data_IF_771635283877
#
_entry.id   IF_771635283877
#
_cell.length_a   1.000
_cell.length_b   1.000
_cell.length_c   1.000
_cell.angle_alpha   90.00
_cell.angle_beta   90.00
_cell.angle_gamma   90.00
#
_symmetry.space_group_name_H-M   'P 1'
#
loop_
_entity.id
_entity.type
_entity.pdbx_description
1 polymer ?
#
# COMPACT_ATOMS: atom_id res chain seq x y z
N UNK A 1 -32.11 -11.69 2.19
CA UNK A 1 -31.66 -10.62 2.63
C UNK A 1 -30.61 -11.13 3.61
N UNK A 2 -29.61 -10.86 3.70
CA UNK A 2 -28.21 -11.64 4.25
C UNK A 2 -27.79 -10.60 5.34
N UNK A 3 -27.97 -10.92 6.48
CA UNK A 3 -27.48 -10.08 7.21
C UNK A 3 -25.81 -9.58 7.55
N UNK A 4 -25.20 -8.59 7.40
CA UNK A 4 -23.46 -8.40 6.76
C UNK A 4 -23.69 -7.58 5.62
N UNK A 5 -24.61 -8.35 4.52
CA UNK A 5 -24.60 -7.80 3.19
C UNK A 5 -24.75 -6.25 3.02
N UNK A 6 -24.53 -5.93 1.63
CA UNK A 6 -24.30 -4.08 1.06
C UNK A 6 -25.64 -4.73 0.00
N UNK A 7 -26.40 -3.76 0.66
CA UNK A 7 -27.91 -3.36 -0.11
C UNK A 7 -28.25 -1.75 -0.72
N UNK A 8 -28.77 -1.47 -1.88
CA UNK A 8 -28.96 -0.45 -2.50
C UNK A 8 -30.37 -0.18 -2.11
N UNK A 9 -30.44 0.76 -1.43
CA UNK A 9 -32.26 1.08 -0.84
C UNK A 9 -32.15 2.37 -1.42
N UNK A 10 -34.05 2.78 -1.30
CA UNK A 10 -34.13 4.68 -1.38
C UNK A 10 -34.40 5.22 -0.44
N UNK A 11 -34.03 6.57 -0.07
CA UNK A 11 -34.48 6.96 1.25
C UNK A 11 -35.89 7.49 1.15
N UNK A 12 -37.04 7.20 1.08
CA UNK A 12 -38.11 7.47 1.72
C UNK A 12 -38.56 9.10 2.32
N UNK A 13 -38.66 8.96 3.83
CA UNK A 13 -38.53 9.90 4.60
C UNK A 13 -37.61 10.06 5.40
N UNK A 14 -37.08 11.52 6.14
CA UNK A 14 -36.03 11.83 7.01
C UNK A 14 -36.87 12.61 7.96
N UNK A 15 -36.68 12.05 8.98
CA UNK A 15 -37.47 12.21 10.24
C UNK A 15 -36.08 12.99 11.16
N UNK A 16 -36.20 13.32 12.35
CA UNK A 16 -35.57 14.47 13.35
C UNK A 16 -34.54 12.97 13.57
N UNK A 17 -35.12 11.65 13.98
CA UNK A 17 -34.17 10.63 14.52
C UNK A 17 -33.80 9.52 13.67
N UNK A 18 -34.22 9.25 12.51
CA UNK A 18 -34.52 8.06 11.73
C UNK A 18 -35.04 8.59 10.30
N UNK A 19 -34.22 7.94 9.42
CA UNK A 19 -34.96 7.81 8.14
C UNK A 19 -35.90 6.35 7.71
N UNK A 20 -36.53 6.55 7.02
CA UNK A 20 -37.05 5.23 6.08
C UNK A 20 -36.40 5.37 4.83
N UNK A 21 -36.13 3.86 4.86
CA UNK A 21 -35.25 3.65 3.63
C UNK A 21 -36.10 2.48 3.15
N UNK A 22 -36.63 2.39 1.32
CA UNK A 22 -36.93 1.24 0.95
C UNK A 22 -36.36 0.11 0.06
N UNK A 23 -36.19 -0.77 0.83
CA UNK A 23 -35.38 -2.31 -0.14
C UNK A 23 -36.48 -3.04 -0.61
N UNK A 24 -37.35 -2.65 -1.45
CA UNK A 24 -38.11 -3.21 -2.40
C UNK A 24 -38.98 -4.04 -2.04
N UNK A 25 -38.43 -5.05 -1.22
CA UNK A 25 -39.69 -6.31 -0.23
C UNK A 25 -39.77 -5.84 1.33
N UNK A 26 -38.54 -5.15 1.39
CA UNK A 26 -38.94 -4.80 3.20
C UNK A 26 -38.06 -3.29 3.73
N UNK A 27 -39.46 -2.61 4.37
CA UNK A 27 -38.48 -1.38 4.85
C UNK A 27 -37.19 -1.55 5.68
N UNK A 28 -36.30 -0.57 5.81
CA UNK A 28 -35.01 -0.23 6.23
C UNK A 28 -35.49 0.71 7.37
N UNK A 29 -34.63 0.98 8.38
CA UNK A 29 -34.82 1.61 9.40
C UNK A 29 -32.84 2.11 9.71
N UNK A 30 -32.79 3.59 9.38
CA UNK A 30 -31.50 4.35 9.88
C UNK A 30 -31.76 5.22 10.76
N UNK A 31 -30.93 5.04 11.52
CA UNK A 31 -31.07 6.38 12.86
C UNK A 31 -29.75 6.96 12.70
N UNK A 32 -30.38 8.32 13.47
CA UNK A 32 -29.45 9.28 13.98
C UNK A 32 -28.34 8.82 14.59
N UNK A 33 -28.26 8.19 15.21
CA UNK A 33 -26.84 7.77 15.85
C UNK A 33 -26.10 7.43 15.07
N UNK A 34 -26.09 6.49 14.41
CA UNK A 34 -25.55 5.82 13.09
C UNK A 34 -25.07 6.55 12.10
N UNK A 35 -25.90 7.47 11.70
CA UNK A 35 -25.29 8.43 10.62
C UNK A 35 -24.47 9.91 11.15
N UNK A 36 -24.66 10.07 12.34
CA UNK A 36 -24.17 10.96 13.14
C UNK A 36 -22.69 10.82 12.96
N UNK A 37 -22.31 9.64 13.42
CA UNK A 37 -20.65 9.13 12.97
C UNK A 37 -20.21 9.54 11.58
N UNK A 38 -20.85 9.92 10.18
CA UNK A 38 -20.59 10.24 9.12
C UNK A 38 -19.94 11.63 9.21
N UNK A 39 -18.89 11.69 8.16
CA UNK A 39 -18.81 12.80 7.97
C UNK A 39 -19.00 13.66 6.41
N UNK A 40 -19.42 14.43 6.38
CA UNK A 40 -19.63 15.18 5.28
C UNK A 40 -18.31 15.67 4.26
N UNK A 41 -17.61 14.46 3.44
CA UNK A 41 -16.49 15.03 2.72
C UNK A 41 -16.85 15.78 1.60
N UNK A 42 -17.90 15.93 0.89
CA UNK A 42 -18.88 17.17 0.02
C UNK A 42 -18.85 18.31 0.52
N UNK A 43 -18.65 18.66 1.55
CA UNK A 43 -18.77 20.47 2.33
C UNK A 43 -17.73 20.75 1.43
N UNK A 44 -17.10 20.85 0.27
CA UNK A 44 -16.22 21.64 0.10
C UNK A 44 -15.60 22.21 0.77
N UNK A 45 -14.94 21.64 1.95
CA UNK A 45 -13.88 22.04 2.46
C UNK A 45 -12.34 20.76 2.47
N UNK A 46 -11.55 21.13 3.11
CA UNK A 46 -9.74 20.29 2.84
C UNK A 46 -10.36 19.33 3.98
N UNK A 47 -11.66 19.05 4.57
CA UNK A 47 -11.27 18.21 5.65
C UNK A 47 -13.06 18.06 5.38
N UNK A 48 -13.35 16.72 5.84
CA UNK A 48 -14.74 16.07 6.17
C UNK A 48 -15.58 16.40 7.24
N UNK A 49 -16.56 17.15 7.26
CA UNK A 49 -17.05 17.44 8.42
C UNK A 49 -18.30 16.89 8.94
N UNK A 50 -18.68 16.78 10.42
CA UNK A 50 -19.37 15.92 10.75
C UNK A 50 -20.88 17.00 10.42
N UNK A 51 -22.35 16.25 10.30
CA UNK A 51 -23.53 16.68 9.58
C UNK A 51 -23.98 16.61 11.32
N UNK A 52 -24.72 17.68 10.90
CA UNK A 52 -25.55 18.57 12.67
C UNK A 52 -26.62 17.88 12.53
N UNK A 53 -27.17 17.58 11.75
CA UNK A 53 -28.77 16.47 11.37
C UNK A 53 -28.87 16.03 10.26
N UNK A 54 -29.94 15.00 10.30
CA UNK A 54 -30.70 13.76 9.37
C UNK A 54 -30.28 14.74 8.17
N UNK A 55 -31.32 15.64 7.85
CA UNK A 55 -31.48 16.17 6.58
C UNK A 55 -30.36 17.08 6.17
N UNK A 56 -29.19 17.45 6.39
CA UNK A 56 -27.85 17.31 5.85
C UNK A 56 -27.38 16.40 5.30
N UNK A 57 -27.49 14.92 5.62
CA UNK A 57 -26.65 13.85 5.51
C UNK A 57 -27.49 13.11 3.71
N UNK A 58 -28.68 13.22 4.42
CA UNK A 58 -29.82 12.53 3.43
C UNK A 58 -31.02 13.11 3.41
N UNK A 59 -31.68 12.81 2.29
CA UNK A 59 -32.89 13.26 1.07
C UNK A 59 -34.11 12.17 0.73
N UNK A 60 -35.12 12.44 0.80
CA UNK A 60 -35.96 11.82 -0.19
C UNK A 60 -35.63 11.28 -1.24
N UNK A 61 -35.74 10.41 -2.11
CA UNK A 61 -35.34 10.14 -3.65
C UNK A 61 -33.60 9.82 -3.41
N UNK A 62 -32.94 10.10 -2.29
CA UNK A 62 -31.80 10.07 -2.45
C UNK A 62 -31.21 7.82 -2.51
N UNK A 63 -30.64 7.22 -3.52
CA UNK A 63 -30.16 5.97 -3.62
C UNK A 63 -28.50 5.55 -2.96
N UNK A 64 -28.89 4.93 -1.85
CA UNK A 64 -27.61 5.10 -0.77
C UNK A 64 -27.31 3.18 -0.75
N UNK A 65 -26.05 2.94 -0.53
CA UNK A 65 -25.57 1.53 -0.28
C UNK A 65 -26.09 1.85 1.42
N UNK A 66 -26.41 0.43 1.77
CA UNK A 66 -26.91 0.41 3.18
C UNK A 66 -26.26 -1.04 3.65
N UNK A 67 -25.84 -1.24 4.71
CA UNK A 67 -25.31 -2.41 5.22
C UNK A 67 -26.84 -3.19 6.26
N UNK A 68 -26.85 -4.09 6.00
CA UNK A 68 -28.11 -5.21 6.31
C UNK A 68 -27.37 -5.73 8.02
N UNK A 69 -28.07 -4.87 9.29
CA UNK A 69 -27.35 -5.49 10.12
C UNK A 69 -28.50 -6.34 10.98
N UNK A 70 -29.85 -6.24 11.13
CA UNK A 70 -30.55 -6.84 11.88
C UNK A 70 -32.27 -6.14 11.59
N UNK A 71 -33.05 -7.48 12.27
CA UNK A 71 -34.58 -7.52 11.22
C UNK A 71 -35.27 -7.55 12.67
N UNK A 72 -36.11 -6.29 12.89
CA UNK A 72 -36.91 -6.36 13.86
C UNK A 72 -38.55 -6.90 13.43
N UNK A 73 -38.66 -8.21 13.97
CA UNK A 73 -40.18 -8.93 12.85
C UNK A 73 -41.52 -8.43 13.60
N UNK A 74 -41.04 -7.80 14.77
CA UNK A 74 -42.36 -6.99 15.65
C UNK A 74 -42.51 -5.72 14.60
N UNK A 75 -42.12 -4.85 14.05
CA UNK A 75 -42.08 -4.02 13.11
C UNK A 75 -42.22 -4.02 11.53
N UNK A 76 -41.40 -5.49 11.17
CA UNK A 76 -41.02 -5.75 10.07
C UNK A 76 -40.33 -4.79 9.59
N UNK A 77 -39.54 -4.49 10.12
CA UNK A 77 -38.28 -3.58 9.23
C UNK A 77 -36.81 -4.15 9.68
N UNK A 78 -35.67 -3.90 8.58
CA UNK A 78 -34.55 -4.29 8.66
C UNK A 78 -33.93 -2.41 9.73
N UNK A 79 -32.94 -3.20 10.35
CA UNK A 79 -31.93 -1.90 11.10
C UNK A 79 -30.73 -2.15 10.03
N UNK A 80 -30.07 -0.67 9.57
CA UNK A 80 -29.77 -0.42 8.65
C UNK A 80 -28.60 0.49 8.89
N UNK A 81 -27.20 0.00 8.36
CA UNK A 81 -26.44 1.60 8.92
C UNK A 81 -25.28 1.69 7.31
N UNK A 82 -25.09 2.95 7.40
CA UNK A 82 -25.37 3.63 5.93
C UNK A 82 -23.71 3.07 5.66
N UNK A 83 -23.20 2.90 4.52
CA UNK A 83 -22.02 2.28 3.74
C UNK A 83 -21.58 2.60 2.94
N UNK A 84 -20.35 2.68 2.47
CA UNK A 84 -19.74 3.85 1.52
C UNK A 84 -18.78 2.67 0.79
N UNK A 85 -18.88 2.45 -0.58
CA UNK A 85 -17.99 1.55 -1.50
C UNK A 85 -16.51 2.76 -1.50
N UNK A 86 -15.52 1.94 -0.84
CA UNK A 86 -14.01 3.18 -0.78
C UNK A 86 -13.83 3.37 -2.13
N UNK A 87 -13.78 4.75 -2.56
CA UNK A 87 -13.29 5.32 -3.86
C UNK A 87 -11.79 4.23 -3.78
N UNK A 88 -11.19 4.44 -3.01
CA UNK A 88 -9.49 4.08 -2.86
C UNK A 88 -9.47 2.45 -2.77
N UNK A 89 -8.51 2.02 -3.60
CA UNK A 89 -8.43 0.54 -3.36
C UNK A 89 -6.73 0.44 -2.62
N UNK A 90 -6.73 -1.15 -2.90
CA UNK A 90 -5.22 -2.11 -2.04
C UNK A 90 -5.44 -3.16 -2.59
N UNK A 91 -4.01 -3.49 -2.10
CA UNK A 91 -3.48 -4.90 -2.36
C UNK A 91 -2.92 -5.31 -1.20
N UNK A 92 -3.23 -7.28 -1.34
CA UNK A 92 -2.56 -7.43 -0.05
C UNK A 92 -1.98 -8.65 -0.80
N UNK A 93 -0.15 -9.01 -1.01
CA UNK A 93 0.17 -10.61 -0.87
C UNK A 93 1.31 -11.20 0.01
N UNK A 94 0.34 -11.88 0.86
CA UNK A 94 1.50 -12.82 1.57
C UNK A 94 2.07 -14.22 1.01
N UNK A 95 3.53 -14.10 1.08
CA UNK A 95 4.35 -15.22 0.45
C UNK A 95 5.36 -15.72 1.61
N UNK A 96 5.15 -17.09 1.52
CA UNK A 96 6.16 -17.81 2.86
C UNK A 96 7.66 -17.33 2.26
N UNK A 97 8.60 -16.93 2.47
CA UNK A 97 9.68 -16.12 2.49
C UNK A 97 10.98 -17.67 2.28
N UNK A 98 10.50 -19.06 2.95
CA UNK A 98 11.36 -19.97 2.34
C UNK A 98 11.64 -20.76 1.18
N UNK A 99 9.72 -21.21 0.54
CA UNK A 99 9.35 -21.97 -0.09
C UNK A 99 8.97 -21.11 -1.77
N UNK A 100 8.61 -19.54 -1.31
CA UNK A 100 8.18 -18.77 -2.23
C UNK A 100 6.68 -19.13 -2.70
N UNK A 101 6.35 -20.09 -1.54
CA UNK A 101 4.08 -20.05 -1.64
C UNK A 101 3.67 -19.10 -1.34
N UNK A 102 2.78 -18.15 -2.28
CA UNK A 102 1.89 -17.63 -2.46
C UNK A 102 0.74 -17.79 -1.25
N UNK A 103 0.33 -17.44 -0.19
CA UNK A 103 -0.52 -18.08 1.20
C UNK A 103 -1.51 -17.41 0.41
N UNK A 104 -1.57 -16.23 0.41
CA UNK A 104 -2.77 -15.19 0.03
C UNK A 104 -2.33 -13.96 -1.06
N UNK A 105 -2.92 -13.75 -1.99
CA UNK A 105 -3.27 -12.59 -3.16
C UNK A 105 -4.89 -12.02 -3.15
N UNK A 106 -4.74 -10.74 -2.70
CA UNK A 106 -5.94 -9.83 -3.02
C UNK A 106 -5.82 -8.58 -3.73
N UNK A 107 -5.93 -8.51 -4.87
CA UNK A 107 -5.67 -7.82 -6.15
C UNK A 107 -6.70 -6.24 -6.20
N UNK A 108 -7.82 -6.22 -5.20
CA UNK A 108 -8.47 -4.87 -5.37
C UNK A 108 -9.81 -5.12 -4.34
N UNK A 109 -10.52 -4.14 -4.11
CA UNK A 109 -11.01 -4.24 -3.02
C UNK A 109 -12.41 -5.50 -3.20
N UNK A 110 -12.85 -5.43 -4.93
CA UNK A 110 -14.03 -6.37 -5.30
C UNK A 110 -13.46 -6.40 -6.66
N UNK A 111 -13.57 -7.64 -6.75
CA UNK A 111 -13.00 -8.70 -8.01
C UNK A 111 -14.28 -8.38 -9.30
N UNK A 112 -15.66 -8.42 -8.87
CA UNK A 112 -16.37 -8.44 -9.76
C UNK A 112 -16.70 -6.90 -10.74
N UNK A 113 -16.34 -6.07 -9.99
CA UNK A 113 -15.80 -3.89 -10.14
C UNK A 113 -14.44 -4.44 -11.38
N UNK A 114 -13.10 -4.97 -10.79
CA UNK A 114 -12.69 -4.56 -11.24
C UNK A 114 -11.33 -6.04 -11.51
N UNK A 115 -11.22 -6.80 -12.46
CA UNK A 115 -10.46 -8.13 -12.32
C UNK A 115 -8.60 -8.01 -12.26
N UNK A 116 -8.53 -6.51 -12.49
CA UNK A 116 -7.27 -6.10 -12.24
C UNK A 116 -6.47 -6.38 -11.17
N UNK A 117 -5.35 -6.84 -10.97
CA UNK A 117 -4.54 -7.53 -9.83
C UNK A 117 -3.74 -6.75 -9.49
N UNK A 118 -3.80 -6.00 -8.58
CA UNK A 118 -2.54 -4.90 -8.18
C UNK A 118 -1.22 -5.21 -7.37
N UNK A 119 -1.67 -6.26 -6.83
CA UNK A 119 -1.16 -7.53 -6.41
C UNK A 119 0.51 -7.73 -7.27
N UNK A 120 0.21 -7.89 -8.43
CA UNK A 120 1.21 -8.46 -9.46
C UNK A 120 1.30 -7.27 -10.94
N UNK A 121 -0.09 -6.46 -10.91
CA UNK A 121 0.36 -5.59 -12.08
C UNK A 121 0.54 -4.18 -11.85
N UNK A 122 -0.07 -3.82 -10.83
CA UNK A 122 0.33 -2.32 -10.59
C UNK A 122 1.22 -1.89 -10.12
N UNK A 123 1.99 -0.87 -10.99
CA UNK A 123 3.31 -0.72 -10.98
C UNK A 123 3.13 0.66 -9.94
N UNK A 124 3.86 1.19 -8.29
CA UNK A 124 3.62 1.82 -7.70
C UNK A 124 5.17 2.75 -7.28
N UNK A 125 5.19 3.70 -7.09
CA UNK A 125 6.40 4.44 -6.52
C UNK A 125 6.35 3.71 -4.75
N UNK A 126 7.59 3.17 -4.40
CA UNK A 126 7.78 1.79 -3.17
C UNK A 126 7.51 3.29 -2.35
N UNK A 127 8.48 4.51 -2.45
CA UNK A 127 8.94 5.43 -1.40
C UNK A 127 9.90 5.09 -0.18
N UNK A 128 9.80 5.24 0.82
CA UNK A 128 10.87 5.05 1.80
C UNK A 128 10.77 3.56 2.32
N UNK A 129 9.63 2.74 1.81
CA UNK A 129 9.48 1.30 1.55
C UNK A 129 11.13 0.97 1.24
N UNK A 130 11.73 1.45 -0.08
CA UNK A 130 12.77 0.76 -0.77
C UNK A 130 14.02 1.23 0.15
N UNK A 131 13.99 2.03 1.46
CA UNK A 131 15.27 2.30 2.05
C UNK A 131 15.55 1.27 3.22
N UNK A 132 14.94 -0.21 2.98
CA UNK A 132 16.37 -1.26 3.32
C UNK A 132 16.90 -2.00 2.33
N UNK A 133 16.71 -1.56 1.36
CA UNK A 133 17.65 -2.23 0.05
C UNK A 133 18.60 -0.98 0.02
N UNK A 134 18.37 0.10 -0.08
CA UNK A 134 19.68 1.04 -0.51
C UNK A 134 20.54 0.62 0.68
N UNK A 135 20.05 1.04 2.47
CA UNK A 135 21.07 0.47 3.36
C UNK A 135 21.58 -0.96 3.60
N UNK A 136 21.17 -1.78 3.07
CA UNK A 136 21.29 -3.27 2.96
C UNK A 136 22.63 -3.21 2.26
N UNK A 137 22.96 -2.70 0.37
CA UNK A 137 23.75 -2.40 -0.34
C UNK A 137 24.89 -1.61 0.10
N UNK A 138 24.54 -0.87 1.03
CA UNK A 138 25.70 -0.52 2.14
C UNK A 138 26.54 -0.67 3.07
N UNK A 139 25.61 -1.97 3.57
CA UNK A 139 26.55 -2.78 4.45
C UNK A 139 27.14 -3.74 4.04
N UNK A 140 26.72 -4.16 2.41
CA UNK A 140 27.45 -5.37 2.11
C UNK A 140 28.99 -4.13 1.00
N UNK A 141 28.67 -3.02 0.84
CA UNK A 141 29.76 -2.23 0.24
C UNK A 141 30.78 -1.50 1.72
N UNK A 142 30.42 -2.40 2.88
CA UNK A 142 31.72 -2.15 4.13
C UNK A 142 31.06 -0.85 5.20
N UNK A 143 30.08 -0.43 5.03
CA UNK A 143 29.31 0.35 5.76
C UNK A 143 28.49 -0.31 6.96
N UNK A 144 28.84 -0.01 8.12
CA UNK A 144 28.16 -0.51 9.52
C UNK A 144 27.08 0.89 9.83
N UNK A 145 26.44 -0.37 10.85
CA UNK A 145 25.53 0.00 11.76
C UNK A 145 25.36 1.58 12.13
N UNK A 146 26.84 1.89 13.09
CA UNK A 146 27.38 3.07 13.80
C UNK A 146 28.11 4.10 12.55
N UNK A 147 28.04 3.52 10.88
CA UNK A 147 28.76 4.72 10.13
C UNK A 147 28.11 5.97 10.12
N UNK A 148 28.82 6.85 10.11
CA UNK A 148 28.22 8.34 10.47
C UNK A 148 27.79 9.05 8.85
N UNK A 149 26.50 9.06 8.44
CA UNK A 149 25.69 9.63 7.87
C UNK A 149 24.68 11.38 8.38
N UNK A 150 25.31 12.10 7.04
CA UNK A 150 24.84 13.63 7.48
C UNK A 150 23.49 13.76 6.46
N UNK A 151 22.99 14.15 7.74
CA UNK A 151 21.72 14.72 7.18
C UNK A 151 21.31 16.27 7.53
N UNK A 152 21.74 17.19 6.63
CA UNK A 152 21.93 18.47 5.86
C UNK A 152 21.55 18.75 4.69
N UNK A 153 21.06 20.02 4.55
CA UNK A 153 20.38 20.83 3.46
C UNK A 153 21.79 20.45 2.39
N UNK A 154 20.95 19.63 0.85
CA UNK A 154 21.41 19.35 -0.14
C UNK A 154 21.03 20.29 -1.39
N UNK A 155 21.51 21.04 -1.94
CA UNK A 155 21.47 21.44 -3.75
C UNK A 155 21.77 20.51 -5.12
N UNK A 156 20.80 19.56 -5.84
CA UNK A 156 22.10 19.17 -6.77
C UNK A 156 20.98 20.00 -8.38
N UNK A 157 22.07 19.98 -9.15
CA UNK A 157 21.84 20.33 -10.56
C UNK A 157 21.21 19.41 -11.02
N UNK A 158 20.04 19.70 -12.04
CA UNK A 158 19.25 18.72 -12.44
C UNK A 158 20.17 18.13 -14.09
N UNK A 159 20.92 19.04 -14.33
CA UNK A 159 21.26 18.88 -16.04
C UNK A 159 19.93 19.91 -17.01
N UNK A 160 19.23 20.05 -16.56
CA UNK A 160 17.67 20.88 -17.23
C UNK A 160 17.33 21.87 -17.05
N UNK A 161 17.39 23.16 -18.11
CA UNK A 161 17.51 24.40 -17.84
C UNK A 161 15.91 24.57 -17.76
N UNK A 162 15.62 25.00 -17.01
CA UNK A 162 13.94 25.77 -16.26
C UNK A 162 14.09 27.30 -16.16
N UNK A 163 13.22 28.20 -17.49
CA UNK A 163 13.09 29.80 -17.18
C UNK A 163 14.59 30.02 -17.61
N UNK A 164 15.15 29.47 -18.65
CA UNK A 164 16.25 30.05 -18.57
C UNK A 164 17.48 30.26 -17.77
N UNK A 165 17.32 29.51 -16.75
CA UNK A 165 18.14 28.82 -15.53
C UNK A 165 18.40 27.53 -15.32
N UNK A 166 19.51 27.04 -14.91
CA UNK A 166 20.05 25.93 -13.96
C UNK A 166 18.43 25.41 -13.30
N UNK A 167 17.90 23.85 -13.19
CA UNK A 167 17.22 23.57 -12.42
C UNK A 167 17.80 22.70 -11.86
N UNK A 168 17.38 23.48 -10.23
CA UNK A 168 18.08 22.95 -9.08
C UNK A 168 17.13 21.99 -8.10
N UNK A 169 17.44 20.69 -7.80
CA UNK A 169 16.86 19.64 -6.69
C UNK A 169 16.98 20.00 -5.63
N UNK A 170 16.14 20.75 -4.51
CA UNK A 170 16.40 20.96 -3.72
C UNK A 170 15.17 19.96 -2.77
N UNK A 171 15.78 18.54 -2.06
CA UNK A 171 15.27 17.72 -1.10
C UNK A 171 15.22 18.07 0.07
N UNK A 172 13.89 17.42 0.80
CA UNK A 172 13.95 17.30 1.95
C UNK A 172 13.29 16.88 2.72
N UNK A 173 13.65 16.41 4.02
CA UNK A 173 13.04 15.27 4.86
C UNK A 173 11.57 15.48 5.19
N UNK A 174 11.05 14.86 5.74
CA UNK A 174 9.48 14.58 5.90
C UNK A 174 9.67 15.50 7.20
N UNK A 175 8.78 16.25 7.11
CA UNK A 175 8.21 17.97 8.47
C UNK A 175 9.59 18.91 8.47
N UNK A 176 10.43 18.78 7.68
CA UNK A 176 12.08 19.72 7.55
C UNK A 176 12.64 20.00 8.74
N UNK A 177 12.45 18.76 9.62
CA UNK A 177 13.39 18.19 10.75
C UNK A 177 15.02 17.91 10.29
N UNK A 178 16.03 18.41 10.55
CA UNK A 178 17.23 18.33 10.40
C UNK A 178 18.20 17.53 11.84
N UNK A 179 18.80 16.52 11.41
CA UNK A 179 19.18 15.77 12.24
C UNK A 179 20.70 16.25 12.43
N UNK A 180 21.55 16.85 11.41
CA UNK A 180 23.06 16.33 11.09
C UNK A 180 23.83 15.04 11.37
N UNK A 181 24.75 15.25 11.89
CA UNK A 181 25.67 13.77 11.97
C UNK A 181 24.89 12.52 12.49
N UNK A 182 24.24 11.63 12.11
CA UNK A 182 23.55 10.50 12.71
C UNK A 182 24.05 9.58 11.83
N UNK A 183 23.91 7.83 13.14
CA UNK A 183 24.20 6.55 12.48
C UNK A 183 23.76 6.05 11.30
N UNK A 184 24.13 5.34 10.42
CA UNK A 184 23.00 4.80 9.59
C UNK A 184 22.17 3.90 9.88
N UNK A 185 21.80 3.59 10.85
CA UNK A 185 20.82 2.44 11.47
C UNK A 185 20.07 3.66 11.82
N UNK A 186 20.15 5.16 12.92
CA UNK A 186 19.04 6.15 13.57
C UNK A 186 18.32 7.10 11.63
N UNK A 187 19.16 6.88 10.27
CA UNK A 187 18.98 7.24 9.32
C UNK A 187 17.91 6.60 8.70
N UNK A 188 18.06 5.23 8.74
CA UNK A 188 17.11 4.26 8.42
C UNK A 188 15.74 4.53 9.20
N UNK A 189 16.20 3.87 10.01
CA UNK A 189 14.43 3.89 11.14
C UNK A 189 14.12 5.45 11.96
N UNK A 190 14.49 6.63 11.26
CA UNK A 190 13.97 8.01 11.35
C UNK A 190 13.79 8.33 10.03
N UNK A 191 13.86 7.32 8.68
CA UNK A 191 13.52 7.32 6.89
C UNK A 191 13.87 8.94 6.46
N UNK A 192 15.17 9.32 7.29
CA UNK A 192 15.61 10.57 6.89
C UNK A 192 16.20 10.41 5.03
N UNK A 193 15.43 11.58 4.66
CA UNK A 193 15.65 11.58 3.27
C UNK A 193 17.30 12.02 2.53
N UNK A 194 17.56 12.73 3.38
CA UNK A 194 18.89 13.76 2.94
C UNK A 194 20.20 12.41 3.43
N UNK A 195 20.11 12.21 4.28
CA UNK A 195 21.20 10.78 5.11
C UNK A 195 21.10 9.79 3.74
N UNK A 196 19.81 9.46 3.28
CA UNK A 196 19.93 8.58 2.43
C UNK A 196 20.15 8.83 0.69
N UNK A 197 19.82 9.92 0.37
CA UNK A 197 20.28 11.01 -0.90
C UNK A 197 22.43 10.65 -0.64
N UNK A 198 22.83 11.58 0.26
CA UNK A 198 24.11 11.10 0.15
C UNK A 198 24.60 9.86 0.52
N UNK A 199 24.49 8.66 1.08
CA UNK A 199 24.64 7.48 1.04
C UNK A 199 24.44 6.89 -0.66
N UNK A 200 23.87 7.40 -1.49
CA UNK A 200 23.80 7.24 -2.44
C UNK A 200 24.67 7.63 -3.48
N UNK A 201 25.24 9.06 -2.94
CA UNK A 201 26.27 10.19 -3.60
C UNK A 201 27.54 8.82 -3.54
N UNK A 202 27.73 8.36 -2.32
CA UNK A 202 28.67 7.71 -1.91
C UNK A 202 29.14 6.46 -2.22
N UNK A 203 27.79 5.56 -2.32
CA UNK A 203 27.70 4.56 -3.05
C UNK A 203 28.10 4.22 -4.57
N UNK A 204 27.35 5.39 -5.60
CA UNK A 204 26.99 5.53 -6.74
C UNK A 204 25.43 5.06 -6.72
N UNK A 205 25.02 5.89 -7.87
CA UNK A 205 23.46 4.76 -8.19
C UNK A 205 23.32 3.41 -9.13
N UNK A 206 24.41 3.30 -9.55
CA UNK A 206 24.80 1.93 -10.17
C UNK A 206 24.47 0.66 -9.28
N UNK A 207 25.35 0.96 -8.25
CA UNK A 207 25.71 -0.43 -7.28
C UNK A 207 24.10 -0.70 -6.50
N UNK A 208 23.60 0.53 -5.98
CA UNK A 208 21.97 -0.02 -5.63
C UNK A 208 21.45 -0.26 -6.30
N UNK A 209 20.87 -0.04 -7.83
CA UNK A 209 20.24 -0.77 -8.79
C UNK A 209 21.20 -2.39 -9.40
N UNK A 210 21.57 -2.59 -9.18
CA UNK A 210 22.50 -3.81 -9.61
C UNK A 210 22.33 -5.02 -8.03
N UNK A 211 22.27 -4.51 -7.04
CA UNK A 211 21.54 -5.08 -6.06
C UNK A 211 20.14 -5.33 -5.84
N UNK A 212 19.40 -4.65 -5.97
CA UNK A 212 17.94 -4.46 -6.44
C UNK A 212 17.41 -5.15 -7.29
N UNK A 213 18.61 -5.25 -8.29
CA UNK A 213 18.05 -6.58 -9.42
C UNK A 213 18.85 -7.87 -8.82
N UNK A 214 20.00 -8.01 -8.48
CA UNK A 214 20.06 -9.21 -7.46
C UNK A 214 19.06 -9.88 -6.58
N UNK A 215 18.01 -8.41 -6.05
CA UNK A 215 17.38 -8.71 -4.94
C UNK A 215 16.01 -9.29 -5.63
N UNK A 216 15.59 -8.87 -6.47
CA UNK A 216 14.66 -10.07 -7.56
C UNK A 216 13.51 -8.66 -7.90
N UNK A 217 14.03 -7.52 -8.13
CA UNK A 217 13.33 -5.94 -8.27
C UNK A 217 13.54 -5.76 -9.89
N UNK A 218 12.85 -6.19 -10.71
CA UNK A 218 13.27 -6.39 -12.20
C UNK A 218 12.74 -4.77 -13.03
N UNK A 219 12.00 -4.21 -12.27
CA UNK A 219 11.72 -2.56 -12.85
C UNK A 219 12.59 -1.73 -13.29
N UNK A 220 12.47 -0.95 -14.59
CA UNK A 220 13.37 -0.01 -15.10
C UNK A 220 13.74 1.20 -13.87
N UNK A 221 14.77 1.67 -13.71
CA UNK A 221 15.49 2.19 -12.64
C UNK A 221 16.18 3.27 -13.72
N UNK A 222 15.82 4.96 -12.89
CA UNK A 222 16.93 5.91 -13.95
C UNK A 222 18.11 5.69 -12.69
N UNK A 223 18.90 6.14 -13.02
CA UNK A 223 20.47 5.89 -13.03
C UNK A 223 21.07 7.70 -12.33
N UNK A 224 20.26 8.01 -11.08
CA UNK A 224 20.43 9.19 -10.50
C UNK A 224 19.52 9.26 -8.76
N UNK A 225 20.26 10.30 -8.27
CA UNK A 225 19.83 9.97 -6.93
C UNK A 225 18.52 10.25 -6.10
N UNK A 226 17.36 10.26 -6.74
CA UNK A 226 16.50 10.01 -6.90
C UNK A 226 15.56 8.59 -6.41
N UNK A 227 16.49 8.04 -6.94
CA UNK A 227 16.16 6.71 -6.58
C UNK A 227 16.22 5.84 -4.90
N UNK A 228 16.96 7.09 -4.33
CA UNK A 228 16.91 7.15 -2.75
C UNK A 228 15.81 7.64 -1.85
N UNK A 229 14.88 7.71 -2.74
CA UNK A 229 13.14 7.94 -2.45
C UNK A 229 12.18 7.59 -2.99
N UNK A 230 12.64 5.80 -3.27
CA UNK A 230 12.03 5.09 -4.16
C UNK A 230 11.06 5.45 -5.38
N UNK A 231 11.70 6.32 -5.97
CA UNK A 231 11.23 7.27 -7.49
C UNK A 231 10.73 6.19 -8.34
N UNK A 232 10.76 5.03 -8.18
CA UNK A 232 10.47 4.50 -9.97
C UNK A 232 9.43 3.34 -9.25
N UNK A 233 8.54 2.75 -10.27
CA UNK A 233 7.25 2.52 -10.12
C UNK A 233 7.77 0.65 -10.22
N UNK A 234 7.35 0.02 -9.16
CA UNK A 234 7.35 -1.27 -8.87
C UNK A 234 5.89 -2.04 -8.54
N UNK A 235 6.19 -3.02 -9.01
CA UNK A 235 4.64 -4.28 -8.52
C UNK A 235 4.88 -4.50 -6.76
N UNK A 236 4.01 -4.45 -6.01
CA UNK A 236 3.94 -5.02 -4.75
C UNK A 236 4.43 -6.52 -4.68
N UNK A 237 4.57 -7.32 -5.72
CA UNK A 237 5.10 -8.72 -5.91
C UNK A 237 6.49 -8.72 -5.88
N UNK A 238 7.25 -7.52 -6.38
CA UNK A 238 9.06 -7.61 -6.44
C UNK A 238 9.28 -7.09 -4.91
N UNK A 239 8.79 -6.22 -4.26
CA UNK A 239 8.55 -5.39 -2.87
C UNK A 239 8.90 -7.32 -2.21
N UNK A 240 7.70 -7.79 -2.56
CA UNK A 240 7.42 -8.24 -0.98
C UNK A 240 8.63 -9.68 -1.54
N UNK A 241 8.47 -10.21 -2.69
CA UNK A 241 10.10 -10.88 -3.04
C UNK A 241 11.25 -10.64 -2.02
N UNK A 242 11.91 -9.48 -2.68
CA UNK A 242 12.81 -8.79 -2.06
C UNK A 242 12.57 -8.46 -0.99
N UNK A 243 11.65 -8.49 0.31
CA UNK A 243 11.91 -8.22 1.64
C UNK A 243 11.99 -10.17 1.99
N UNK A 244 11.30 -10.86 1.56
CA UNK A 244 11.70 -12.16 1.87
C UNK A 244 12.81 -12.91 1.32
N UNK A 245 13.82 -11.91 0.61
CA UNK A 245 15.34 -12.10 0.88
C UNK A 245 15.79 -11.58 2.44
N UNK A 246 15.72 -11.09 2.99
CA UNK A 246 15.83 -10.19 4.66
C UNK A 246 15.31 -11.83 5.58
N UNK A 247 13.85 -11.70 5.64
CA UNK A 247 13.40 -13.24 6.08
C UNK A 247 13.86 -14.39 6.20
N UNK A 248 14.32 -14.12 4.44
CA UNK A 248 14.76 -15.78 4.84
C UNK A 248 16.70 -15.87 4.99
N UNK A 249 17.23 -14.96 5.53
CA UNK A 249 18.25 -15.26 5.77
C UNK A 249 19.39 -14.79 4.58
N UNK A 250 19.00 -13.69 3.97
CA UNK A 250 19.81 -13.44 2.75
C UNK A 250 19.33 -14.52 1.46
N UNK A 251 18.78 -15.48 1.63
CA UNK A 251 18.31 -16.39 0.36
C UNK A 251 16.99 -15.45 -0.66
N UNK A 252 16.62 -15.69 -1.61
CA UNK A 252 15.87 -15.33 -2.87
C UNK A 252 14.83 -16.77 -2.79
N UNK A 253 13.78 -16.61 -3.09
CA UNK A 253 13.05 -17.35 -3.60
C UNK A 253 12.39 -17.17 -4.90
N UNK A 254 11.70 -17.66 -5.62
CA UNK A 254 10.63 -17.34 -6.94
C UNK A 254 9.67 -17.35 -6.41
N UNK A 255 8.20 -16.86 -6.50
CA UNK A 255 6.95 -16.95 -6.13
C UNK A 255 6.21 -18.22 -6.71
N UNK A 256 5.65 -18.84 -6.28
CA UNK A 256 5.22 -20.34 -6.56
C UNK A 256 3.25 -20.10 -6.61
N UNK A 257 2.36 -20.31 -7.54
CA UNK A 257 1.04 -20.06 -7.04
C UNK A 257 0.36 -21.48 -7.44
N UNK A 258 1.08 -22.15 -8.10
CA UNK A 258 0.50 -23.70 -8.28
C UNK A 258 1.44 -24.72 -7.34
N UNK A 259 1.37 -25.65 -6.62
CA UNK A 259 2.37 -26.68 -5.84
C UNK A 259 2.04 -27.81 -6.51
N UNK A 260 1.25 -28.19 -7.14
CA UNK A 260 0.30 -29.66 -7.92
C UNK A 260 -0.14 -29.45 -9.04
N UNK A 261 0.26 -30.26 -10.17
CA UNK A 261 -1.05 -30.48 -11.27
C UNK A 261 -1.21 -31.72 -11.23
N UNK A 262 -2.54 -31.94 -11.25
CA UNK A 262 -3.20 -33.74 -11.16
C UNK A 262 -4.05 -33.53 -12.74
N UNK A 263 -3.96 -35.03 -13.28
CA UNK A 263 -5.01 -35.56 -13.91
C UNK A 263 -6.53 -35.55 -13.35
N UNK A 264 -7.79 -35.73 -13.95
CA UNK A 264 -8.64 -36.63 -14.05
C UNK A 264 -8.91 -37.47 -12.28
N UNK A 265 -7.59 -38.56 -13.47
CA UNK A 265 -7.28 -39.90 -12.33
C UNK A 265 -6.57 -39.76 -11.19
N UNK A 266 -5.83 -38.28 -10.51
CA UNK A 266 -4.79 -37.94 -9.30
C UNK A 266 -3.80 -38.29 -9.98
N UNK A 267 -3.60 -38.90 -11.33
CA UNK A 267 -1.68 -38.90 -11.63
C UNK A 267 -0.83 -37.50 -11.61
N UNK A 268 -0.11 -37.49 -10.73
CA UNK A 268 0.44 -36.40 -10.61
C UNK A 268 1.07 -36.00 -11.95
N UNK A 269 1.39 -34.98 -12.59
CA UNK A 269 1.93 -34.44 -14.16
C UNK A 269 3.19 -33.41 -13.77
N UNK A 270 2.96 -32.32 -12.77
CA UNK A 270 3.44 -31.67 -12.21
C UNK A 270 3.80 -31.26 -11.25
N UNK A 271 4.84 -30.71 -10.22
CA UNK A 271 5.38 -30.32 -8.93
C UNK A 271 6.12 -29.10 -9.00
N UNK A 272 5.73 -28.48 -8.34
CA UNK A 272 6.30 -26.89 -8.15
C UNK A 272 7.82 -27.46 -7.05
N UNK A 273 9.21 -27.21 -7.49
CA UNK A 273 10.00 -26.84 -6.92
C UNK A 273 10.63 -25.84 -6.46
N UNK A 274 10.60 -25.52 -5.61
CA UNK A 274 11.43 -24.80 -4.30
C UNK A 274 12.71 -24.32 -4.89
N UNK A 275 12.86 -23.09 -5.69
CA UNK A 275 14.61 -22.66 -5.91
C UNK A 275 14.78 -21.45 -4.79
N UNK A 276 15.94 -22.00 -3.83
CA UNK A 276 16.92 -20.62 -3.40
C UNK A 276 18.03 -20.47 -3.83
N UNK A 277 18.14 -19.16 -3.89
CA UNK A 277 19.12 -18.61 -4.59
C UNK A 277 19.77 -17.68 -3.03
N UNK A 278 21.22 -17.48 -2.81
CA UNK A 278 21.81 -16.86 -1.86
C UNK A 278 22.09 -15.43 -2.67
N UNK A 279 21.14 -14.74 -2.13
CA UNK A 279 22.07 -12.97 -2.84
C UNK A 279 22.44 -12.67 -1.85
N UNK A 280 22.49 -12.50 -0.63
CA UNK A 280 22.79 -11.77 0.26
C UNK A 280 23.45 -12.18 1.35
N UNK A 281 24.53 -12.06 2.12
CA UNK A 281 25.28 -12.84 3.56
C UNK A 281 24.27 -12.40 4.56
N UNK A 282 23.84 -13.54 5.40
CA UNK A 282 23.01 -13.58 6.94
C UNK A 282 23.34 -12.83 7.56
N UNK A 283 24.56 -12.24 7.79
CA UNK A 283 24.65 -10.81 8.53
C UNK A 283 24.36 -9.83 7.70
N UNK A 284 23.95 -9.10 6.84
CA UNK A 284 23.68 -8.42 6.38
C UNK A 284 22.05 -8.21 6.07
N UNK A 285 21.58 -9.77 6.08
CA UNK A 285 20.23 -10.01 6.12
C UNK A 285 19.49 -9.38 7.54
N UNK A 286 20.44 -9.74 8.35
CA UNK A 286 19.86 -9.95 10.04
C UNK A 286 19.76 -8.16 10.89
#
# INVERSE_FOLDING_TARGET
MVLGNIASGVVQSVEKEFALIDLGKVAGILTWKEVRTWQNALSGKDHPVPFKKFSEALKPGDVIPVRLVDYDPGKEVMRLQLYQEPLINGAVLGMQPKTGEVLAMIGGYQYEESEFNRAIQAKRQPGSSFKPIVYSSALDAGYTLSSVLVDSPRAFRTGKIKLGEDEIWLPKNYGDKLMGSVSLRTALVKSLNLATIGLIEDLGPELVIDYSRRLGISTSMKKNLTIALGSFSVTLQEMVNAFGVFANKGKRTEPVYILEVTDQDRNVLETSVTREIQIISNETAF
#
